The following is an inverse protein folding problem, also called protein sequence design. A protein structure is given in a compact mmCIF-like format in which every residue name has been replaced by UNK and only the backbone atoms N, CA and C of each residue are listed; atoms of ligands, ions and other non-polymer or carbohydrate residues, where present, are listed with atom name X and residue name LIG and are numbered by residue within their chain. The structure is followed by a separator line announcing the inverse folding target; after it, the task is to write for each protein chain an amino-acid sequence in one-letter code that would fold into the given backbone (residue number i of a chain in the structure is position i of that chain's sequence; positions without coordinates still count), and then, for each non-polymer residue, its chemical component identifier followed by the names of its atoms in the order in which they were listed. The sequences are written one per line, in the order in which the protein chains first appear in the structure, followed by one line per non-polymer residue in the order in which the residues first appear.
data_IF_325342412909
#
_entry.id   IF_325342412909
#
_cell.length_a   1.000
_cell.length_b   1.000
_cell.length_c   1.000
_cell.angle_alpha   90.00
_cell.angle_beta   90.00
_cell.angle_gamma   90.00
#
_symmetry.space_group_name_H-M   'P 1'
#
loop_
_entity.id
_entity.type
_entity.pdbx_description
1 polymer ?
#
# COMPACT_ATOMS: atom_id res chain seq x y z
N UNK A 1 -7.82 -5.93 -3.99
CA UNK A 1 -7.87 -6.48 -5.48
C UNK A 1 -8.33 -7.86 -5.28
N UNK A 2 -7.38 -8.64 -5.06
CA UNK A 2 -7.73 -10.34 -5.24
C UNK A 2 -8.91 -11.10 -4.54
N UNK A 3 -9.01 -10.44 -2.80
CA UNK A 3 -10.24 -10.79 -2.51
C UNK A 3 -11.66 -10.31 -3.14
N UNK A 4 -11.48 -9.16 -3.84
CA UNK A 4 -12.91 -8.67 -4.14
C UNK A 4 -13.20 -9.60 -5.88
N UNK A 5 -11.99 -9.23 -6.53
CA UNK A 5 -12.40 -10.20 -7.81
C UNK A 5 -12.69 -11.60 -7.39
N UNK A 6 -12.20 -12.72 -6.77
CA UNK A 6 -12.23 -13.95 -6.81
C UNK A 6 -13.93 -14.18 -5.76
N UNK A 7 -14.37 -12.97 -5.80
CA UNK A 7 -15.90 -13.28 -5.09
C UNK A 7 -16.50 -13.73 -6.55
N UNK A 8 -16.42 -13.24 -7.74
CA UNK A 8 -17.05 -13.79 -8.94
C UNK A 8 -16.40 -15.53 -9.36
N UNK A 9 -17.12 -16.51 -9.13
CA UNK A 9 -16.56 -18.01 -9.32
C UNK A 9 -15.64 -18.00 -10.55
N UNK A 10 -16.36 -17.18 -11.71
CA UNK A 10 -15.87 -17.16 -13.45
C UNK A 10 -14.64 -16.84 -13.58
N UNK A 11 -13.95 -15.98 -12.50
CA UNK A 11 -12.82 -15.30 -12.81
C UNK A 11 -11.86 -16.24 -11.91
N UNK A 12 -10.46 -16.55 -12.62
CA UNK A 12 -9.75 -17.48 -11.46
C UNK A 12 -8.82 -16.05 -11.71
N UNK A 13 -8.26 -15.90 -10.73
CA UNK A 13 -7.28 -15.00 -9.74
C UNK A 13 -5.88 -15.86 -9.24
N UNK A 14 -4.66 -15.02 -10.32
CA UNK A 14 -3.45 -15.65 -9.55
C UNK A 14 -2.78 -14.08 -8.68
N UNK A 15 -2.54 -14.59 -7.45
CA UNK A 15 -1.69 -13.50 -6.73
C UNK A 15 -0.73 -13.68 -6.37
N UNK A 16 0.44 -12.76 -7.08
CA UNK A 16 1.71 -12.84 -6.94
C UNK A 16 2.54 -12.42 -6.02
N UNK A 17 3.16 -12.99 -5.14
CA UNK A 17 4.11 -12.05 -4.03
C UNK A 17 5.62 -12.59 -3.92
N UNK A 18 6.47 -11.70 -3.94
CA UNK A 18 7.74 -11.72 -4.28
C UNK A 18 8.15 -12.18 -2.60
N UNK A 19 7.73 -12.21 -1.88
CA UNK A 19 8.48 -12.49 -0.43
C UNK A 19 7.11 -13.80 -0.08
N UNK A 20 7.77 -14.17 1.39
CA UNK A 20 7.34 -15.26 1.88
C UNK A 20 5.67 -14.95 2.66
N UNK A 21 4.93 -15.54 3.43
CA UNK A 21 3.91 -15.24 4.22
C UNK A 21 4.08 -14.43 5.57
N UNK A 22 3.09 -13.73 6.31
CA UNK A 22 3.89 -13.18 7.79
C UNK A 22 3.97 -14.06 8.32
N UNK A 23 4.98 -13.74 9.56
CA UNK A 23 5.26 -14.82 10.48
C UNK A 23 4.34 -14.29 12.27
N UNK A 24 4.52 -14.76 12.94
CA UNK A 24 3.91 -14.64 14.32
C UNK A 24 4.54 -13.40 14.69
N UNK A 25 5.77 -12.74 14.92
CA UNK A 25 6.65 -11.61 14.99
C UNK A 25 6.23 -10.55 14.34
N UNK A 26 5.50 -10.80 13.11
CA UNK A 26 5.04 -9.91 12.97
C UNK A 26 3.18 -9.22 13.02
N UNK A 27 2.79 -9.88 13.84
CA UNK A 27 1.54 -10.06 14.43
C UNK A 27 1.31 -9.04 15.56
N UNK A 28 2.64 -9.02 16.09
CA UNK A 28 3.10 -7.92 17.53
C UNK A 28 2.85 -6.65 16.96
N UNK A 29 2.48 -5.65 17.53
CA UNK A 29 2.70 -4.27 17.17
C UNK A 29 3.78 -3.46 17.76
N UNK A 30 4.03 -4.28 19.08
CA UNK A 30 5.76 -3.16 19.23
C UNK A 30 6.85 -3.63 18.35
N UNK A 31 6.65 -4.63 17.75
CA UNK A 31 7.98 -5.52 16.95
C UNK A 31 7.76 -4.55 15.07
N UNK A 32 7.18 -3.48 15.14
CA UNK A 32 7.18 -3.09 14.14
C UNK A 32 8.26 -2.57 13.44
N UNK A 33 9.09 -1.49 14.21
CA UNK A 33 10.39 -1.37 13.86
C UNK A 33 11.54 -1.90 13.98
N UNK A 34 11.60 -3.66 14.43
CA UNK A 34 12.37 -3.97 14.49
C UNK A 34 11.92 -5.26 12.81
N UNK A 35 11.09 -5.09 12.10
CA UNK A 35 10.32 -5.86 11.27
C UNK A 35 11.12 -5.03 10.08
N UNK A 36 11.50 -3.51 10.06
CA UNK A 36 11.76 -2.87 8.89
C UNK A 36 13.72 -3.24 9.01
N UNK A 37 14.05 -3.09 7.91
CA UNK A 37 15.64 -3.69 7.38
C UNK A 37 15.62 -5.14 7.82
N UNK A 38 15.05 -6.05 7.91
CA UNK A 38 14.58 -7.01 8.01
C UNK A 38 14.20 -8.30 6.83
N UNK A 39 13.96 -9.47 7.16
CA UNK A 39 14.05 -10.41 5.90
C UNK A 39 12.55 -10.37 5.15
N UNK A 40 11.26 -9.48 5.42
CA UNK A 40 10.47 -9.12 5.09
C UNK A 40 10.11 -7.57 4.60
N UNK A 41 11.43 -7.23 4.06
CA UNK A 41 11.42 -5.95 3.56
C UNK A 41 12.35 -6.11 2.66
N UNK A 42 11.66 -5.00 1.26
CA UNK A 42 13.30 -4.50 0.32
C UNK A 42 14.04 -4.03 0.72
N UNK A 43 14.50 -3.60 2.02
CA UNK A 43 15.17 -2.51 2.14
C UNK A 43 15.43 -1.58 1.63
N UNK A 44 14.97 -0.94 0.38
CA UNK A 44 15.46 0.42 -0.07
C UNK A 44 16.25 1.42 0.44
N UNK A 45 16.73 1.96 0.01
CA UNK A 45 17.56 3.17 0.62
C UNK A 45 17.45 4.30 -0.84
N UNK A 46 17.20 5.63 -0.43
CA UNK A 46 17.42 6.93 -1.19
C UNK A 46 18.75 6.83 -1.53
N UNK A 47 18.67 7.97 -2.79
CA UNK A 47 19.95 8.23 -2.92
C UNK A 47 20.66 9.48 -1.95
N UNK A 48 22.24 9.77 -1.67
CA UNK A 48 22.45 10.55 -1.37
C UNK A 48 21.64 12.05 -1.42
N UNK A 49 21.49 13.19 -0.90
CA UNK A 49 20.83 14.49 -1.31
C UNK A 49 21.40 15.21 -0.46
N UNK A 50 23.10 15.73 -0.59
CA UNK A 50 23.83 16.44 -0.05
C UNK A 50 23.34 18.23 0.42
N UNK A 51 23.65 18.38 1.60
CA UNK A 51 22.49 19.70 2.10
C UNK A 51 21.68 19.80 2.15
N UNK A 52 20.76 18.56 1.49
CA UNK A 52 18.87 18.80 2.13
C UNK A 52 18.26 17.33 3.06
N UNK A 53 18.68 16.37 2.71
CA UNK A 53 17.79 15.29 3.76
C UNK A 53 18.44 14.72 4.03
N UNK A 54 18.30 13.55 4.77
CA UNK A 54 19.01 12.53 5.53
C UNK A 54 20.26 12.86 5.82
N UNK A 55 20.88 13.71 6.24
CA UNK A 55 22.32 14.42 6.64
C UNK A 55 22.58 13.50 7.95
N UNK A 56 21.91 13.28 8.83
CA UNK A 56 22.04 12.56 10.13
C UNK A 56 22.20 10.99 10.14
N UNK A 57 21.93 10.23 8.69
CA UNK A 57 22.13 9.13 8.25
C UNK A 57 23.33 8.84 8.07
N UNK A 58 23.78 7.18 8.05
CA UNK A 58 24.97 6.87 7.58
C UNK A 58 24.67 6.83 5.78
N UNK A 59 26.10 7.58 5.81
CA UNK A 59 26.09 7.87 4.18
C UNK A 59 25.22 8.71 3.37
N UNK A 60 24.54 9.75 4.33
CA UNK A 60 23.20 10.77 3.72
C UNK A 60 21.95 9.76 3.28
N UNK A 61 22.18 8.87 3.14
CA UNK A 61 20.81 7.89 2.81
C UNK A 61 20.19 7.32 3.60
N UNK A 62 18.24 7.62 3.21
CA UNK A 62 17.39 7.57 4.05
C UNK A 62 16.91 6.11 3.51
N UNK A 63 16.70 5.39 5.16
CA UNK A 63 16.03 3.82 4.57
C UNK A 63 14.56 4.01 4.94
N UNK A 64 13.71 3.15 3.39
CA UNK A 64 12.72 3.46 2.80
C UNK A 64 12.09 1.95 3.15
N UNK A 65 11.43 1.80 4.10
CA UNK A 65 11.04 0.14 4.22
C UNK A 65 10.04 0.18 3.21
N UNK A 66 9.73 -0.85 2.68
CA UNK A 66 8.40 -1.39 1.66
C UNK A 66 8.34 -3.32 2.28
N UNK A 67 7.39 -3.44 2.37
CA UNK A 67 6.92 -4.83 2.67
C UNK A 67 7.30 -6.08 1.51
N UNK A 68 8.07 -6.58 2.04
CA UNK A 68 7.98 -7.97 0.86
C UNK A 68 7.43 -8.95 1.25
N UNK A 69 6.54 -9.00 1.48
CA UNK A 69 5.88 -9.85 2.58
C UNK A 69 4.42 -10.02 2.09
N UNK A 70 3.63 -11.44 2.11
CA UNK A 70 2.21 -11.35 1.73
C UNK A 70 1.42 -10.41 2.51
N UNK A 71 0.75 -9.34 1.95
CA UNK A 71 0.11 -8.41 3.01
C UNK A 71 1.08 -6.94 2.40
N UNK A 72 2.36 -6.88 1.98
CA UNK A 72 2.48 -5.99 1.90
C UNK A 72 3.36 -5.10 2.96
N UNK A 73 3.44 -3.51 2.91
CA UNK A 73 3.71 -2.47 3.73
C UNK A 73 2.84 -2.87 4.56
N UNK A 74 1.79 -3.19 4.78
CA UNK A 74 0.93 -3.23 6.04
C UNK A 74 1.08 -4.38 7.43
N UNK A 75 2.20 -5.36 6.91
CA UNK A 75 3.03 -6.44 7.70
C UNK A 75 4.57 -5.38 8.75
N UNK A 76 4.38 -4.65 8.00
CA UNK A 76 5.34 -3.43 8.70
C UNK A 76 5.65 -2.40 8.96
N UNK A 77 4.43 -1.05 8.72
CA UNK A 77 3.80 -0.09 9.09
C UNK A 77 3.74 0.06 10.53
N UNK A 78 3.30 0.82 10.95
CA UNK A 78 3.00 1.14 12.31
C UNK A 78 1.64 1.37 12.62
N UNK A 79 0.30 0.15 11.60
CA UNK A 79 -0.69 0.17 11.35
C UNK A 79 -1.35 1.43 11.75
N UNK A 80 -1.08 2.55 11.79
CA UNK A 80 -2.26 4.05 11.70
C UNK A 80 -3.28 3.78 10.22
N UNK A 81 -3.93 4.03 11.10
CA UNK A 81 -5.33 4.05 9.92
C UNK A 81 -5.59 5.50 9.95
N UNK A 82 -5.22 6.30 8.74
CA UNK A 82 -5.82 7.42 8.35
C UNK A 82 -6.07 7.11 6.80
N UNK A 83 -7.43 7.59 6.09
CA UNK A 83 -7.86 7.63 4.88
C UNK A 83 -7.57 8.58 3.88
N UNK A 84 -6.78 9.74 4.29
CA UNK A 84 -6.36 11.02 3.78
C UNK A 84 -7.29 12.34 3.62
N UNK A 85 -7.10 12.92 3.17
CA UNK A 85 -7.49 14.54 3.19
C UNK A 85 -9.28 14.10 1.86
N UNK A 86 -10.11 14.69 2.20
CA UNK A 86 -10.89 15.03 1.03
C UNK A 86 -10.26 15.63 -0.12
N UNK A 87 -10.11 16.43 0.10
CA UNK A 87 -9.19 17.39 -1.04
C UNK A 87 -8.57 16.48 -1.78
N UNK A 88 -7.54 15.64 -1.33
CA UNK A 88 -6.83 14.80 -2.73
C UNK A 88 -7.85 13.81 -3.57
N UNK A 89 -9.04 13.12 -3.29
CA UNK A 89 -9.86 12.74 -3.97
C UNK A 89 -10.36 13.45 -5.22
N UNK A 90 -10.82 14.53 -4.49
CA UNK A 90 -11.64 15.43 -5.22
C UNK A 90 -10.62 16.16 -6.63
N UNK A 91 -9.62 16.35 -5.80
CA UNK A 91 -8.13 16.66 -6.52
C UNK A 91 -8.32 15.60 -8.08
N UNK A 92 -8.03 14.40 -7.98
CA UNK A 92 -8.27 13.12 -8.92
C UNK A 92 -9.51 13.42 -9.33
N UNK A 93 -10.71 13.80 -8.96
CA UNK A 93 -11.46 13.39 -9.72
C UNK A 93 -11.89 15.07 -10.77
N UNK A 94 -11.41 16.06 -9.96
CA UNK A 94 -11.20 17.07 -10.95
C UNK A 94 -10.36 16.91 -11.82
N UNK A 95 -9.07 16.25 -12.23
CA UNK A 95 -7.70 16.07 -13.34
C UNK A 95 -9.12 15.02 -14.25
N UNK A 96 -10.32 14.52 -13.99
CA UNK A 96 -10.72 13.81 -15.08
C UNK A 96 -11.12 11.99 -14.78
N UNK A 97 -10.86 12.46 -13.54
CA UNK A 97 -10.92 10.74 -12.85
C UNK A 97 -12.68 10.57 -12.48
N UNK A 98 -13.19 10.41 -13.00
CA UNK A 98 -14.89 10.15 -12.89
C UNK A 98 -14.54 8.66 -11.65
N UNK A 99 -15.77 8.95 -10.80
CA UNK A 99 -15.40 7.55 -9.80
C UNK A 99 -14.35 7.87 -8.77
N UNK A 100 -13.75 9.05 -8.56
CA UNK A 100 -12.52 9.13 -7.53
C UNK A 100 -12.85 10.35 -6.61
N UNK A 101 -14.14 10.72 -6.86
CA UNK A 101 -13.91 12.00 -6.13
C UNK A 101 -14.55 11.55 -4.50
N UNK A 102 -14.25 12.09 -3.35
CA UNK A 102 -14.55 11.90 -2.21
C UNK A 102 -15.59 10.76 -1.84
N UNK A 103 -16.90 11.80 -1.92
CA UNK A 103 -18.01 10.98 -1.97
C UNK A 103 -18.16 10.01 -2.80
N UNK A 104 -17.46 9.51 -4.21
CA UNK A 104 -17.73 8.45 -4.69
C UNK A 104 -16.94 7.43 -4.46
N UNK A 105 -15.44 7.44 -3.28
CA UNK A 105 -14.52 6.76 -2.76
C UNK A 105 -14.97 6.66 -1.86
N UNK A 106 -16.26 7.05 -0.47
CA UNK A 106 -16.25 6.88 0.67
C UNK A 106 -17.17 5.97 1.09
N UNK A 107 -17.67 5.08 0.53
CA UNK A 107 -18.35 3.88 0.29
C UNK A 107 -17.77 2.73 0.62
N UNK A 108 -16.66 2.90 -0.24
CA UNK A 108 -15.75 1.74 -0.24
C UNK A 108 -14.38 1.45 1.02
N UNK A 109 -14.13 2.80 1.53
CA UNK A 109 -13.46 3.31 3.01
C UNK A 109 -14.41 2.31 4.03
N UNK A 110 -15.97 2.59 4.16
CA UNK A 110 -16.72 2.21 4.80
C UNK A 110 -17.13 0.62 4.49
N UNK A 111 -16.67 0.24 3.45
CA UNK A 111 -17.05 -1.23 3.33
C UNK A 111 -16.10 -2.50 3.24
N UNK A 112 -14.81 -1.40 3.59
CA UNK A 112 -13.85 -2.28 4.00
C UNK A 112 -13.25 -2.42 5.45
N UNK A 113 -13.95 -1.28 6.21
CA UNK A 113 -13.78 -1.35 7.49
C UNK A 113 -14.30 -1.76 8.31
N UNK A 114 -13.77 -2.11 9.94
CA UNK A 114 -14.71 -2.71 11.02
C UNK A 114 -14.11 -2.29 12.21
N UNK A 115 -14.95 -0.78 12.30
CA UNK A 115 -14.80 0.09 13.45
C UNK A 115 -15.39 -0.45 14.59
N UNK A 116 -14.04 -0.92 15.53
CA UNK A 116 -14.49 -0.92 16.77
C UNK A 116 -14.41 -0.43 17.77
N UNK A 117 -14.32 1.01 17.36
CA UNK A 117 -14.44 2.46 18.64
C UNK A 117 -16.16 2.59 18.76
N UNK A 118 -16.53 2.40 19.86
CA UNK A 118 -18.05 2.54 19.92
C UNK A 118 -18.63 4.07 19.74
N UNK A 119 -17.52 4.89 20.04
CA UNK A 119 -18.26 6.60 19.73
C UNK A 119 -18.26 7.03 18.35
N UNK A 120 -17.04 6.16 17.28
CA UNK A 120 -16.52 6.57 16.07
C UNK A 120 -17.73 6.04 15.16
N UNK A 121 -17.71 4.65 15.46
CA UNK A 121 -18.30 3.51 14.71
C UNK A 121 -20.25 4.53 14.86
N UNK A 122 -20.60 5.60 15.59
CA UNK A 122 -21.64 5.77 15.36
C UNK A 122 -22.16 6.91 14.36
N UNK A 123 -20.68 7.22 13.70
CA UNK A 123 -21.20 8.28 12.62
C UNK A 123 -21.03 7.41 11.75
N UNK A 124 -21.86 6.78 10.86
CA UNK A 124 -22.23 6.05 10.17
C UNK A 124 -22.24 6.76 8.56
N UNK A 125 -22.04 8.18 8.87
CA UNK A 125 -21.61 8.44 7.22
C UNK A 125 -20.39 8.19 6.91
N UNK A 126 -19.22 8.62 8.10
CA UNK A 126 -17.98 8.05 7.67
C UNK A 126 -17.30 6.74 8.14
N UNK A 127 -18.25 6.07 8.94
CA UNK A 127 -17.53 5.02 9.83
C UNK A 127 -18.14 3.40 9.14
N UNK A 128 -17.76 2.66 8.94
CA UNK A 128 -18.07 1.38 8.73
C UNK A 128 -18.06 0.62 9.75
N UNK A 129 -18.76 -0.46 9.92
CA UNK A 129 -18.58 -2.02 10.71
C UNK A 129 -19.12 -3.18 9.98
N UNK A 130 -18.23 -4.30 10.32
CA UNK A 130 -18.72 -5.55 9.61
C UNK A 130 -17.70 -6.04 8.16
N UNK A 131 -16.72 -4.84 8.17
CA UNK A 131 -15.79 -4.88 6.79
C UNK A 131 -14.53 -6.08 7.48
N UNK A 132 -13.99 -6.43 6.60
CA UNK A 132 -12.66 -7.52 6.92
C UNK A 132 -11.17 -6.31 7.48
N UNK A 133 -11.50 -5.07 7.50
CA UNK A 133 -10.20 -4.62 8.07
C UNK A 133 -10.81 -3.68 9.18
N UNK A 134 -10.32 -4.51 10.44
CA UNK A 134 -10.72 -4.22 11.53
C UNK A 134 -9.63 -2.60 12.11
N UNK A 135 -10.65 -1.90 12.18
CA UNK A 135 -10.27 -0.89 12.75
C UNK A 135 -10.49 -0.23 14.50
N UNK A 136 -8.87 0.40 15.13
CA UNK A 136 -9.65 0.00 16.60
C UNK A 136 -8.21 1.71 17.66
N UNK A 137 -8.86 2.33 18.44
CA UNK A 137 -7.79 2.70 19.02
C UNK A 137 -6.81 1.66 19.69
N UNK A 138 -5.72 1.36 19.83
CA UNK A 138 -4.88 1.08 20.42
C UNK A 138 -5.48 0.81 22.30
N UNK A 139 -5.34 -0.28 22.99
CA UNK A 139 -5.95 -0.61 23.88
C UNK A 139 -5.30 0.08 25.39
N UNK A 140 -4.26 0.15 25.04
CA UNK A 140 -3.52 1.01 26.05
C UNK A 140 -2.30 2.34 25.21
N UNK A 141 -2.70 2.97 26.52
CA UNK A 141 -2.00 4.42 26.07
C UNK A 141 -1.49 5.00 27.20
N UNK A 142 -0.39 5.87 26.91
CA UNK A 142 0.35 6.85 27.94
C UNK A 142 -0.16 8.04 28.52
N UNK A 143 -0.56 7.81 29.96
CA UNK A 143 -1.07 9.26 30.26
C UNK A 143 -1.03 10.26 28.90
N UNK A 144 0.67 9.86 28.98
CA UNK A 144 1.08 11.56 27.76
C UNK A 144 0.56 11.90 26.52
N UNK A 145 -0.14 10.60 26.39
CA UNK A 145 -0.57 10.51 25.02
C UNK A 145 -2.18 11.42 25.22
N UNK A 146 -2.68 11.17 26.26
CA UNK A 146 -3.75 12.08 26.83
C UNK A 146 -3.85 13.48 26.85
N UNK A 147 -2.71 13.72 27.67
CA UNK A 147 -2.42 14.59 27.80
C UNK A 147 -2.34 15.77 26.65
N UNK A 148 -1.22 15.05 25.54
CA UNK A 148 -1.11 15.32 24.01
C UNK A 148 -2.34 16.25 23.49
N UNK A 149 -3.51 15.59 23.66
CA UNK A 149 -4.29 15.97 23.01
C UNK A 149 -5.17 17.10 23.86
N UNK A 150 -5.56 17.10 25.03
CA UNK A 150 -5.81 17.82 26.10
C UNK A 150 -5.40 19.22 25.71
N UNK A 151 -3.53 19.05 26.09
CA UNK A 151 -2.80 20.33 25.58
C UNK A 151 -3.38 21.04 23.65
N UNK A 152 -3.81 20.20 22.88
CA UNK A 152 -4.31 20.56 21.88
C UNK A 152 -5.55 21.49 21.73
N UNK A 153 -6.42 21.05 22.65
CA UNK A 153 -7.71 21.49 23.33
C UNK A 153 -7.40 22.75 23.24
N UNK A 154 -6.32 23.05 25.10
CA UNK A 154 -5.90 24.19 25.46
C UNK A 154 -5.63 25.24 24.12
N UNK A 155 -5.01 24.62 22.82
CA UNK A 155 -4.53 25.66 22.30
C UNK A 155 -5.31 26.16 21.32
N UNK A 156 -6.54 25.73 21.57
CA UNK A 156 -7.87 26.17 20.69
C UNK A 156 -8.07 25.04 19.69
N UNK A 157 -7.81 23.94 19.42
CA UNK A 157 -7.84 23.05 18.57
C UNK A 157 -9.18 21.62 19.01
N UNK A 158 -10.08 21.55 17.98
CA UNK A 158 -10.76 20.33 18.44
C UNK A 158 -9.70 18.91 18.65
N UNK A 159 -10.56 18.16 20.00
CA UNK A 159 -10.60 16.89 19.42
C UNK A 159 -11.46 16.09 18.82
N UNK A 160 -10.97 15.18 17.34
CA UNK A 160 -12.08 15.01 16.63
C UNK A 160 -11.39 13.97 15.84
N UNK A 161 -11.86 13.05 14.96
CA UNK A 161 -11.93 11.92 14.29
C UNK A 161 -11.34 12.57 12.89
N UNK A 162 -9.95 12.21 12.61
CA UNK A 162 -9.34 12.66 11.17
C UNK A 162 -9.80 12.04 10.20
N UNK A 163 -10.39 10.53 9.94
CA UNK A 163 -11.59 10.10 9.07
C UNK A 163 -12.55 10.28 8.65
N UNK A 164 -13.05 11.61 10.00
CA UNK A 164 -14.43 11.95 9.82
C UNK A 164 -14.62 12.93 8.96
N UNK A 165 -15.61 13.80 9.16
CA UNK A 165 -16.30 15.15 8.17
C UNK A 165 -15.09 16.49 7.99
N UNK A 166 -14.17 16.57 9.40
CA UNK A 166 -13.04 17.67 9.41
C UNK A 166 -11.90 16.80 10.01
N UNK A 167 -11.13 16.61 9.34
CA UNK A 167 -9.57 16.41 9.32
C UNK A 167 -8.56 17.23 10.35
N UNK A 168 -8.42 18.93 10.56
CA UNK A 168 -7.28 19.08 10.89
C UNK A 168 -8.24 18.88 12.59
N UNK A 169 -6.84 18.59 13.64
CA UNK A 169 -7.36 18.99 15.54
C UNK A 169 -6.80 17.25 16.14
N UNK A 170 -6.60 17.67 16.87
CA UNK A 170 -5.62 16.69 17.91
C UNK A 170 -6.87 15.37 17.90
N UNK A 171 -6.42 14.00 18.22
CA UNK A 171 -6.96 12.58 18.28
C UNK A 171 -6.10 11.41 18.91
N UNK A 172 -6.88 10.84 19.45
CA UNK A 172 -5.79 9.59 19.68
C UNK A 172 -5.89 8.78 18.59
N UNK A 173 -4.84 8.18 18.14
CA UNK A 173 -4.82 8.01 16.57
C UNK A 173 -5.55 6.28 16.26
N UNK A 174 -6.28 6.23 15.58
CA UNK A 174 -6.80 4.77 15.18
C UNK A 174 -5.47 3.56 14.72
N UNK A 175 -6.14 2.70 14.68
CA UNK A 175 -5.12 1.39 14.18
C UNK A 175 -5.56 0.52 13.63
N UNK A 176 -5.05 0.00 12.94
CA UNK A 176 -5.36 -1.21 12.08
C UNK A 176 -4.84 -2.65 12.80
N UNK A 177 -5.44 -2.51 13.83
CA UNK A 177 -5.42 -4.07 14.74
C UNK A 177 -7.05 -4.85 15.49
N UNK A 178 -6.45 -6.09 15.73
CA UNK A 178 -7.77 -6.81 16.07
C UNK A 178 -7.60 -7.47 17.32
N UNK A 179 -7.84 -7.51 18.25
CA UNK A 179 -7.31 -8.24 19.35
C UNK A 179 -5.99 -8.09 19.82
N UNK A 180 -5.14 -7.05 19.93
CA UNK A 180 -4.36 -6.99 20.41
C UNK A 180 -3.08 -7.33 19.01
N UNK A 181 -3.71 -7.82 17.89
CA UNK A 181 -2.55 -8.10 16.99
C UNK A 181 -2.76 -7.18 15.69
N UNK A 182 -1.83 -7.22 15.16
CA UNK A 182 -1.96 -6.53 13.57
C UNK A 182 -2.66 -7.28 12.96
N UNK A 183 -3.78 -6.35 12.16
CA UNK A 183 -4.50 -6.64 10.88
C UNK A 183 -4.06 -6.24 9.77
N UNK A 184 -3.47 -6.91 9.01
CA UNK A 184 -2.83 -7.03 8.60
C UNK A 184 -3.59 -6.97 7.19
N UNK A 185 -3.10 -6.56 5.75
CA UNK A 185 -4.12 -6.62 4.47
C UNK A 185 -4.06 -8.22 4.19
N UNK A 186 -3.08 -9.07 4.50
CA UNK A 186 -3.34 -10.49 4.23
C UNK A 186 -4.11 -11.00 5.11
N UNK A 187 -4.23 -10.67 6.36
CA UNK A 187 -5.58 -10.86 7.36
C UNK A 187 -6.60 -10.83 6.98
N UNK A 188 -6.64 -9.01 7.03
CA UNK A 188 -8.00 -8.52 6.94
C UNK A 188 -8.68 -9.14 5.41
N UNK A 189 -7.88 -9.45 4.11
CA UNK A 189 -8.17 -9.57 3.22
C UNK A 189 -8.45 -10.98 2.35
N UNK A 190 -7.44 -11.46 2.72
CA UNK A 190 -6.93 -12.68 2.18
C UNK A 190 -7.27 -14.12 2.59
N UNK A 191 -7.36 -13.83 4.68
CA UNK A 191 -7.80 -15.05 5.54
C UNK A 191 -8.98 -15.42 5.17
N UNK A 192 -9.87 -14.16 4.63
CA UNK A 192 -11.12 -14.40 4.36
C UNK A 192 -11.65 -15.46 3.27
N UNK A 193 -10.82 -15.32 2.13
CA UNK A 193 -10.86 -15.92 0.81
C UNK A 193 -10.13 -17.09 1.16
N UNK A 194 -9.68 -17.93 1.79
CA UNK A 194 -8.62 -18.90 1.84
C UNK A 194 -9.48 -19.89 1.29
N UNK A 195 -10.48 -20.23 1.17
CA UNK A 195 -11.22 -21.75 0.86
C UNK A 195 -11.70 -21.24 -0.90
N UNK A 196 -11.63 -20.16 -1.14
CA UNK A 196 -11.83 -19.81 -2.57
C UNK A 196 -11.48 -20.59 -3.82
N UNK A 197 -11.66 -21.28 -4.42
CA UNK A 197 -11.36 -22.18 -5.66
C UNK A 197 -10.57 -21.46 -6.67
N UNK A 198 -11.07 -20.62 -6.93
CA UNK A 198 -10.91 -19.46 -8.10
C UNK A 198 -9.68 -18.59 -7.74
N UNK A 199 -8.86 -18.26 -6.22
CA UNK A 199 -7.79 -17.24 -5.68
C UNK A 199 -6.77 -18.57 -5.69
N UNK A 200 -5.63 -18.30 -6.71
CA UNK A 200 -4.23 -18.64 -6.06
C UNK A 200 -3.19 -17.65 -5.54
N UNK A 201 -2.42 -18.32 -4.64
CA UNK A 201 -1.48 -17.12 -4.30
C UNK A 201 -0.03 -18.24 -4.57
N UNK A 202 0.82 -17.30 -5.17
CA UNK A 202 1.94 -17.95 -5.16
C UNK A 202 2.96 -16.98 -4.92
N UNK A 203 3.44 -17.53 -3.20
CA UNK A 203 4.74 -16.60 -2.52
C UNK A 203 5.89 -17.03 -3.56
N UNK A 204 7.13 -15.91 -3.01
CA UNK A 204 8.18 -16.15 -3.65
C UNK A 204 8.35 -16.27 -4.76
N UNK A 205 7.76 -15.44 -6.11
CA UNK A 205 7.03 -15.29 -6.90
C UNK A 205 7.79 -13.67 -7.28
N UNK A 206 8.87 -13.81 -7.56
CA UNK A 206 9.66 -11.96 -7.89
C UNK A 206 9.07 -11.90 -9.14
N UNK A 207 8.03 -10.94 -9.68
CA UNK A 207 7.96 -10.26 -10.80
C UNK A 207 8.87 -9.36 -11.11
N UNK A 208 9.60 -9.89 -12.48
CA UNK A 208 11.09 -9.17 -13.22
C UNK A 208 10.26 -8.01 -14.09
N UNK A 209 9.07 -8.14 -15.20
CA UNK A 209 8.63 -7.76 -16.17
C UNK A 209 7.46 -7.84 -16.59
N UNK A 210 6.58 -7.20 -16.95
CA UNK A 210 5.29 -7.35 -17.83
C UNK A 210 5.60 -7.63 -19.09
N UNK A 211 5.20 -8.86 -19.81
CA UNK A 211 5.24 -9.13 -21.14
C UNK A 211 3.98 -8.86 -21.76
N UNK A 212 4.47 -7.47 -22.71
CA UNK A 212 3.75 -6.52 -23.35
C UNK A 212 3.82 -7.21 -25.54
N UNK A 213 2.74 -7.79 -25.95
CA UNK A 213 2.92 -7.36 -26.96
C UNK A 213 2.96 -6.47 -27.96
N UNK A 214 3.83 -6.81 -29.22
CA UNK A 214 4.60 -5.46 -29.13
C UNK A 214 3.91 -5.24 -30.74
N UNK A 215 2.88 -5.83 -30.71
CA UNK A 215 1.97 -5.40 -31.98
C UNK A 215 0.63 -4.82 -31.35
N UNK A 216 0.09 -5.33 -30.53
CA UNK A 216 -1.22 -5.14 -29.64
C UNK A 216 -0.96 -3.80 -28.97
N UNK A 217 0.11 -3.74 -28.31
CA UNK A 217 0.43 -3.30 -27.16
C UNK A 217 -0.41 -3.22 -25.78
N UNK A 218 -0.79 -4.76 -25.71
CA UNK A 218 -1.69 -5.30 -24.54
C UNK A 218 -0.65 -6.05 -23.56
N UNK A 219 -0.59 -5.76 -21.97
CA UNK A 219 -0.25 -6.83 -21.31
C UNK A 219 -0.52 -8.52 -21.16
N UNK A 220 -0.11 -9.38 -21.67
CA UNK A 220 -0.51 -10.56 -22.21
C UNK A 220 0.17 -11.21 -21.27
N UNK A 221 1.02 -11.26 -20.08
CA UNK A 221 1.53 -12.04 -19.12
C UNK A 221 2.83 -11.39 -18.07
N UNK A 222 3.25 -11.76 -17.41
CA UNK A 222 4.29 -11.76 -16.39
C UNK A 222 5.96 -12.73 -16.45
N UNK A 223 6.71 -12.22 -16.75
CA UNK A 223 8.06 -12.60 -16.34
C UNK A 223 8.49 -12.44 -15.18
N UNK A 224 8.44 -14.21 -14.83
CA UNK A 224 8.57 -13.98 -12.59
C UNK A 224 9.88 -15.13 -12.34
N UNK A 225 10.91 -14.43 -11.18
CA UNK A 225 11.64 -15.52 -10.96
C UNK A 225 10.91 -16.14 -9.43
N UNK A 226 11.57 -18.05 -9.60
CA UNK A 226 11.21 -18.25 -8.34
C UNK A 226 11.93 -19.40 -7.94
N UNK A 227 12.72 -19.27 -6.84
CA UNK A 227 13.76 -20.22 -6.04
C UNK A 227 13.41 -21.57 -6.92
N UNK A 228 14.35 -22.43 -6.98
CA UNK A 228 14.24 -23.56 -7.30
C UNK A 228 13.47 -23.99 -8.77
N UNK A 229 13.29 -22.95 -9.51
CA UNK A 229 12.43 -22.98 -10.73
C UNK A 229 13.06 -22.27 -11.77
N UNK A 230 14.13 -21.21 -11.11
CA UNK A 230 14.52 -19.98 -12.16
C UNK A 230 13.51 -19.13 -12.55
N UNK A 231 13.76 -18.52 -13.72
CA UNK A 231 12.68 -17.62 -14.49
C UNK A 231 11.58 -18.00 -15.78
N UNK A 232 10.16 -18.10 -14.82
CA UNK A 232 9.38 -18.58 -16.33
C UNK A 232 8.31 -17.51 -15.92
N UNK A 233 7.28 -17.94 -16.88
CA UNK A 233 6.08 -16.59 -17.84
C UNK A 233 4.93 -17.35 -17.28
N UNK A 234 3.98 -16.55 -17.05
CA UNK A 234 2.51 -16.97 -16.76
C UNK A 234 1.28 -15.74 -17.40
N UNK A 235 0.88 -16.42 -18.18
CA UNK A 235 -0.12 -15.37 -18.99
C UNK A 235 -1.41 -15.26 -18.72
N UNK A 236 -1.94 -14.33 -18.86
CA UNK A 236 -3.34 -13.71 -18.31
C UNK A 236 -4.20 -13.90 -19.91
N UNK A 237 -5.24 -14.49 -19.55
CA UNK A 237 -6.71 -14.09 -20.42
C UNK A 237 -7.41 -13.24 -20.83
N UNK A 238 -7.34 -11.98 -19.35
CA UNK A 238 -7.93 -11.17 -18.87
C UNK A 238 -7.54 -9.72 -18.91
N UNK A 239 -6.96 -9.52 -17.57
CA UNK A 239 -5.80 -8.54 -17.58
C UNK A 239 -5.16 -8.48 -16.10
N UNK A 240 -3.78 -8.08 -16.54
CA UNK A 240 -2.61 -7.73 -15.66
C UNK A 240 -2.62 -6.82 -14.39
N UNK A 241 -3.17 -6.79 -13.06
CA UNK A 241 -3.25 -5.54 -12.20
C UNK A 241 -2.13 -5.40 -11.43
N UNK A 242 -1.21 -4.01 -11.15
CA UNK A 242 -0.33 -3.91 -10.57
C UNK A 242 -0.35 -3.52 -9.29
N UNK A 243 -0.15 -4.29 -8.38
CA UNK A 243 -0.06 -3.36 -6.85
C UNK A 243 1.44 -4.02 -6.15
N UNK A 244 2.02 -3.30 -7.14
CA UNK A 244 3.88 -3.74 -6.25
C UNK A 244 3.97 -2.37 -5.46
N UNK A 245 2.87 -1.61 -4.93
CA UNK A 245 3.00 -0.43 -4.42
C UNK A 245 3.96 0.89 -5.38
N UNK A 246 4.27 2.24 -4.35
CA UNK A 246 4.48 3.02 -4.85
C UNK A 246 5.74 3.62 -5.73
N UNK A 247 6.78 2.07 -5.47
CA UNK A 247 8.03 2.16 -5.30
C UNK A 247 7.92 0.90 -6.87
N UNK A 248 7.38 -0.21 -6.30
CA UNK A 248 8.07 -1.29 -7.13
C UNK A 248 6.70 -1.07 -8.13
N UNK A 249 5.68 -0.48 -8.73
CA UNK A 249 4.89 -0.18 -9.37
C UNK A 249 5.22 -0.04 -10.70
N UNK A 250 5.99 1.04 -10.26
CA UNK A 250 6.61 2.35 -11.32
C UNK A 250 7.98 1.48 -11.88
N UNK A 251 8.59 1.21 -11.13
CA UNK A 251 10.28 0.26 -11.28
C UNK A 251 9.71 -0.85 -12.17
N UNK A 252 8.16 -1.49 -12.45
CA UNK A 252 7.98 -2.68 -13.42
C UNK A 252 7.66 -2.39 -14.45
N UNK A 253 6.88 -1.10 -13.97
CA UNK A 253 6.42 -0.75 -15.57
C UNK A 253 7.65 -0.17 -16.66
N UNK A 254 8.80 0.46 -15.96
CA UNK A 254 10.23 0.77 -16.41
C UNK A 254 10.42 -0.24 -16.62
N UNK A 255 11.08 -1.32 -16.24
CA UNK A 255 11.44 -2.59 -16.53
C UNK A 255 10.64 -2.83 -17.80
N UNK A 256 9.57 -2.71 -17.61
CA UNK A 256 8.61 -3.30 -18.93
C UNK A 256 8.27 -2.74 -20.01
N UNK A 257 9.51 -1.56 -20.87
CA UNK A 257 9.26 -0.40 -21.68
C UNK A 257 8.40 0.95 -21.13
N UNK A 258 7.52 1.04 -20.01
CA UNK A 258 7.10 2.14 -19.77
C UNK A 258 7.54 3.17 -19.37
N UNK A 259 7.83 4.28 -19.59
CA UNK A 259 7.90 5.50 -18.84
C UNK A 259 8.86 6.51 -19.40
N UNK A 260 9.93 7.33 -18.75
CA UNK A 260 9.96 8.62 -19.29
C UNK A 260 11.23 7.58 -20.83
N UNK A 261 10.75 8.33 -21.98
CA UNK A 261 11.78 7.67 -22.86
C UNK A 261 13.52 7.82 -22.94
N UNK A 262 13.93 8.65 -22.21
CA UNK A 262 15.10 9.28 -22.48
C UNK A 262 15.79 8.25 -21.46
N UNK A 263 15.23 8.22 -20.43
CA UNK A 263 15.72 7.71 -19.32
C UNK A 263 16.07 6.06 -19.38
N UNK A 264 14.82 5.00 -19.93
CA UNK A 264 14.79 4.05 -20.28
C UNK A 264 15.59 4.02 -21.51
N UNK A 265 15.89 4.74 -22.30
CA UNK A 265 17.00 4.47 -23.56
C UNK A 265 18.55 4.44 -22.49
N UNK A 266 18.66 5.44 -21.47
CA UNK A 266 20.13 5.69 -21.24
C UNK A 266 20.64 4.03 -20.38
N UNK A 267 19.30 3.52 -20.08
CA UNK A 267 19.20 1.78 -19.65
C UNK A 267 19.62 0.88 -20.30
N UNK A 268 19.48 0.81 -21.77
CA UNK A 268 19.31 -0.15 -22.82
C UNK A 268 17.79 -0.37 -22.38
N UNK A 269 16.54 0.19 -22.13
CA UNK A 269 15.76 -0.48 -22.12
C UNK A 269 14.76 -0.44 -23.21
N UNK A 270 13.85 -1.30 -24.19
CA UNK A 270 13.50 -0.71 -25.10
C UNK A 270 11.80 0.08 -24.79
N UNK A 271 11.86 1.19 -25.39
CA UNK A 271 10.60 2.04 -25.24
C UNK A 271 9.54 1.58 -25.72
N UNK A 272 8.46 1.11 -25.50
CA UNK A 272 7.27 0.68 -25.62
C UNK A 272 6.51 1.87 -25.76
N UNK A 273 5.83 2.72 -24.75
CA UNK A 273 5.26 3.87 -24.09
C UNK A 273 6.10 5.06 -23.26
N UNK A 274 6.03 6.24 -24.42
CA UNK A 274 6.76 7.13 -23.37
C UNK A 274 5.39 7.70 -22.61
N UNK A 275 5.44 7.27 -21.20
CA UNK A 275 4.84 8.07 -20.14
C UNK A 275 5.46 8.82 -19.35
N UNK A 276 5.69 9.83 -19.30
CA UNK A 276 6.33 10.56 -17.89
C UNK A 276 5.89 10.89 -16.52
N UNK A 277 4.30 11.12 -16.85
CA UNK A 277 3.92 10.88 -15.57
C UNK A 277 3.67 9.94 -14.40
N UNK A 278 3.58 8.80 -14.80
CA UNK A 278 3.38 7.49 -14.17
C UNK A 278 4.42 7.39 -12.66
N UNK A 279 5.79 8.05 -13.57
CA UNK A 279 7.14 7.83 -12.71
C UNK A 279 7.58 9.02 -12.36
N UNK A 280 7.57 10.40 -12.75
CA UNK A 280 7.60 11.21 -12.38
C UNK A 280 7.02 12.19 -11.16
N UNK A 281 5.93 12.26 -11.16
CA UNK A 281 4.70 12.21 -9.96
C UNK A 281 5.41 11.91 -8.48
N UNK A 282 5.48 10.94 -8.73
CA UNK A 282 6.06 10.21 -7.39
C UNK A 282 7.53 10.33 -7.06
N UNK A 283 8.22 10.66 -8.16
CA UNK A 283 10.05 10.67 -7.99
C UNK A 283 10.04 12.22 -7.12
N UNK A 284 9.43 13.30 -8.18
CA UNK A 284 9.41 14.63 -8.58
C UNK A 284 9.20 15.21 -7.17
N UNK A 285 7.43 15.14 -6.79
CA UNK A 285 7.29 15.32 -5.66
C UNK A 285 8.10 14.74 -4.26
N UNK A 286 9.01 13.97 -3.98
CA UNK A 286 9.84 13.66 -3.61
C UNK A 286 11.04 13.84 -3.33
N UNK A 287 11.88 14.50 -4.61
CA UNK A 287 12.87 14.78 -4.95
C UNK A 287 14.33 13.52 -4.33
N UNK A 288 13.35 12.52 -4.97
CA UNK A 288 14.36 11.32 -4.57
C UNK A 288 14.68 10.26 -6.06
N UNK A 289 15.70 9.80 -6.23
CA UNK A 289 15.94 9.20 -7.25
C UNK A 289 16.25 7.65 -6.59
N UNK A 290 15.43 6.62 -7.26
CA UNK A 290 15.34 5.59 -6.59
C UNK A 290 16.12 4.20 -7.52
N UNK A 291 17.77 3.92 -6.91
CA UNK A 291 18.02 2.73 -7.72
C UNK A 291 18.15 1.58 -7.64
#
# INVERSE_FOLDING_TARGET
MANRLSENPAWSVLLLEAGPDESEASDVPVLANMLQLGALDWQYKTEPQPGRACLGQKGGRCNWPRGKVLGGSSVLNYMLYVRGNRGDYDAWSQAGNTGWSYEEVLPYFRKSEDNRNPYLARDRRHHGTGGYLTVQEPPWRTPLAVAFVEAGVEMGYDNRDCNGARQTGFMLPQATIRRGSRCSTAKAFLRQARNRRNLHIALGSHVMKVIIDPTTRQAVGVKLWREGQGVTSVFSRREIILSAGALNTPQLLMLSGIGPANHLASLGIPVIANLTGSVLTSLERANYEIC
#
